data_IF_740549342636
#
_entry.id   IF_740549342636
#
_cell.length_a   1.000
_cell.length_b   1.000
_cell.length_c   1.000
_cell.angle_alpha   90.00
_cell.angle_beta   90.00
_cell.angle_gamma   90.00
#
_symmetry.space_group_name_H-M   'P 1'
#
loop_
_entity.id
_entity.type
_entity.pdbx_description
1 polymer ?
#
# COMPACT_ATOMS: atom_id res chain seq x y z
N UNK A 1 -2.77 18.83 -8.52
CA UNK A 1 -1.81 17.20 -9.13
C UNK A 1 -2.40 16.12 -8.76
N UNK A 2 -2.87 15.90 -7.46
CA UNK A 2 -3.17 14.96 -6.78
C UNK A 2 -4.49 13.80 -7.59
N UNK A 3 -5.77 14.43 -8.14
CA UNK A 3 -7.01 14.03 -8.47
C UNK A 3 -6.31 13.47 -10.31
N UNK A 4 -4.98 14.15 -10.80
CA UNK A 4 -4.46 13.78 -12.09
C UNK A 4 -4.01 12.75 -12.24
N UNK A 5 -2.81 12.13 -10.92
CA UNK A 5 -2.34 11.55 -10.53
C UNK A 5 -2.64 10.17 -10.62
N UNK A 6 -4.26 10.12 -9.44
CA UNK A 6 -5.12 9.23 -9.44
C UNK A 6 -6.06 8.55 -10.35
N UNK A 7 -6.36 9.60 -10.96
CA UNK A 7 -7.00 9.34 -12.38
C UNK A 7 -6.40 8.55 -13.26
N UNK A 8 -4.96 8.91 -13.62
CA UNK A 8 -3.82 8.47 -14.30
C UNK A 8 -4.14 6.88 -13.84
N UNK A 9 -3.95 6.75 -12.21
CA UNK A 9 -3.01 5.69 -12.40
C UNK A 9 -4.32 4.18 -12.11
N UNK A 10 -6.02 5.05 -12.10
CA UNK A 10 -6.64 3.99 -12.79
C UNK A 10 -7.17 3.44 -14.15
N UNK A 11 -6.36 4.42 -15.47
CA UNK A 11 -5.91 3.44 -16.62
C UNK A 11 -4.93 2.61 -16.37
N UNK A 12 -4.29 2.53 -15.44
CA UNK A 12 -3.07 1.22 -15.45
C UNK A 12 -4.16 0.02 -15.20
N UNK A 13 -4.72 0.35 -14.50
CA UNK A 13 -5.38 -1.09 -14.04
C UNK A 13 -6.00 -2.38 -14.74
N UNK A 14 -5.81 -3.38 -14.97
CA UNK A 14 -6.07 -4.43 -15.37
C UNK A 14 -7.59 -4.20 -16.36
N UNK A 15 -8.57 -3.75 -15.12
CA UNK A 15 -10.10 -3.69 -15.54
C UNK A 15 -10.22 -2.40 -16.38
N UNK A 16 -9.87 -1.44 -16.43
CA UNK A 16 -9.97 0.00 -16.79
C UNK A 16 -9.04 0.05 -18.04
N UNK A 17 -7.81 -0.76 -18.11
CA UNK A 17 -7.24 -0.82 -19.57
C UNK A 17 -7.83 -1.80 -20.37
N UNK A 18 -8.28 -2.71 -19.76
CA UNK A 18 -9.38 -3.23 -20.50
C UNK A 18 -10.54 -2.65 -21.40
N UNK A 19 -11.22 -1.99 -20.50
CA UNK A 19 -11.96 -1.36 -21.35
C UNK A 19 -11.52 -0.18 -21.87
N UNK A 20 -10.82 0.75 -21.88
CA UNK A 20 -9.88 1.38 -22.28
C UNK A 20 -9.74 0.82 -23.99
N UNK A 21 -8.75 0.10 -24.07
CA UNK A 21 -8.54 -0.33 -25.06
C UNK A 21 -9.58 -0.97 -25.85
N UNK A 22 -10.66 -1.44 -25.58
CA UNK A 22 -12.06 -2.25 -26.12
C UNK A 22 -12.96 -0.82 -26.75
N UNK A 23 -13.03 0.47 -25.89
CA UNK A 23 -13.25 1.51 -26.87
C UNK A 23 -12.46 1.98 -27.33
N UNK A 24 -11.24 2.01 -27.55
CA UNK A 24 -10.43 2.69 -29.07
C UNK A 24 -10.65 1.85 -29.58
N UNK A 25 -10.42 0.31 -29.78
CA UNK A 25 -10.64 -0.28 -30.77
C UNK A 25 -12.20 -0.14 -31.63
N UNK A 26 -13.10 0.39 -30.86
CA UNK A 26 -14.72 0.42 -31.46
C UNK A 26 -14.05 1.46 -32.45
N UNK A 27 -14.14 2.87 -31.79
CA UNK A 27 -13.55 4.04 -32.29
C UNK A 27 -12.56 4.23 -33.98
N UNK A 28 -11.49 3.11 -33.24
CA UNK A 28 -10.61 2.83 -34.69
C UNK A 28 -11.26 2.32 -35.63
N UNK A 29 -12.31 1.31 -35.33
CA UNK A 29 -12.49 0.25 -36.33
C UNK A 29 -14.01 1.49 -37.46
N UNK A 30 -14.08 2.55 -36.94
CA UNK A 30 -14.94 3.28 -37.75
C UNK A 30 -14.34 3.58 -38.26
N UNK A 31 -12.92 4.52 -38.20
CA UNK A 31 -12.38 4.99 -39.12
C UNK A 31 -10.96 4.49 -39.68
N UNK A 32 -9.99 3.41 -39.38
CA UNK A 32 -8.99 2.82 -39.79
C UNK A 32 -9.32 1.05 -39.53
N UNK A 33 -8.52 0.20 -40.41
CA UNK A 33 -7.99 -1.17 -40.49
C UNK A 33 -8.79 -1.95 -39.57
N UNK A 34 -9.64 -2.98 -40.18
CA UNK A 34 -10.25 -3.89 -38.84
C UNK A 34 -8.86 -4.82 -38.45
N UNK A 35 -7.88 -4.92 -38.63
CA UNK A 35 -6.79 -5.91 -38.29
C UNK A 35 -6.25 -5.10 -36.83
N UNK A 36 -6.03 -3.77 -36.91
CA UNK A 36 -6.20 -2.87 -35.61
C UNK A 36 -6.61 -3.18 -34.61
N UNK A 37 -8.13 -3.02 -34.74
CA UNK A 37 -9.13 -3.00 -34.24
C UNK A 37 -9.12 -4.58 -33.32
N UNK A 38 -9.03 -5.00 -34.23
CA UNK A 38 -9.19 -6.84 -33.76
C UNK A 38 -7.57 -7.04 -32.75
N UNK A 39 -6.52 -6.84 -32.74
CA UNK A 39 -5.63 -6.86 -32.29
C UNK A 39 -5.63 -5.95 -31.07
N UNK A 40 -6.36 -4.72 -31.34
CA UNK A 40 -6.39 -4.35 -29.41
C UNK A 40 -7.77 -5.03 -28.75
N UNK A 41 -8.34 -5.74 -29.32
CA UNK A 41 -9.45 -6.03 -28.75
C UNK A 41 -8.29 -7.79 -28.44
N UNK A 42 -8.13 -8.01 -29.11
CA UNK A 42 -7.43 -9.30 -28.22
C UNK A 42 -5.92 -9.50 -27.35
N UNK A 43 -5.08 -8.14 -27.54
CA UNK A 43 -4.50 -7.60 -26.66
C UNK A 43 -5.11 -7.66 -25.13
N UNK A 44 -6.46 -6.67 -25.26
CA UNK A 44 -7.35 -6.11 -24.01
C UNK A 44 -7.89 -7.37 -23.36
N UNK A 45 -7.87 -8.41 -23.84
CA UNK A 45 -8.77 -9.63 -23.34
C UNK A 45 -7.28 -10.85 -22.63
N UNK A 46 -6.38 -10.73 -23.26
CA UNK A 46 -4.96 -11.32 -23.18
C UNK A 46 -4.53 -10.36 -21.39
N UNK A 47 -4.43 -9.58 -22.01
CA UNK A 47 -3.59 -8.59 -21.13
C UNK A 47 -4.82 -8.91 -19.40
N UNK A 48 -6.17 -8.82 -19.66
CA UNK A 48 -6.93 -8.93 -17.89
C UNK A 48 -6.87 -10.36 -17.90
N UNK A 49 -7.21 -11.01 -18.69
CA UNK A 49 -6.42 -13.03 -18.39
C UNK A 49 -5.35 -13.07 -17.37
N UNK A 50 -4.56 -12.66 -18.01
CA UNK A 50 -3.15 -12.89 -17.74
C UNK A 50 -3.23 -12.37 -16.22
N UNK A 51 -3.62 -11.13 -16.12
CA UNK A 51 -3.60 -10.60 -14.85
C UNK A 51 -4.39 -11.12 -13.96
N UNK A 52 -5.29 -11.71 -14.25
CA UNK A 52 -6.59 -12.80 -13.30
C UNK A 52 -6.05 -13.88 -12.98
N UNK A 53 -4.41 -14.57 -13.67
CA UNK A 53 -3.89 -15.53 -13.63
C UNK A 53 -3.04 -15.44 -12.02
N UNK A 54 -3.09 -16.94 -11.62
CA UNK A 54 -1.83 -16.86 -10.14
C UNK A 54 -0.56 -16.54 -11.07
N UNK A 55 -0.01 -16.48 -12.25
CA UNK A 55 1.22 -16.18 -12.93
C UNK A 55 1.39 -14.93 -13.03
N UNK A 56 0.40 -13.98 -13.85
CA UNK A 56 0.34 -12.87 -13.88
C UNK A 56 0.57 -12.56 -12.43
N UNK A 57 -0.27 -12.67 -11.34
CA UNK A 57 -0.31 -11.75 -9.98
C UNK A 57 1.00 -12.14 -9.51
N UNK A 58 1.50 -13.17 -9.79
CA UNK A 58 2.90 -13.47 -8.77
C UNK A 58 4.02 -12.59 -9.82
N UNK A 59 4.02 -12.64 -11.11
CA UNK A 59 4.99 -12.20 -11.94
C UNK A 59 5.16 -10.48 -11.77
N UNK A 60 4.11 -10.11 -11.07
CA UNK A 60 3.87 -8.86 -10.62
C UNK A 60 3.96 -8.43 -9.45
N UNK A 61 4.23 -9.03 -8.68
CA UNK A 61 3.61 -8.78 -7.02
C UNK A 61 4.92 -9.38 -6.04
N UNK A 62 5.50 -10.68 -6.83
CA UNK A 62 6.37 -11.37 -5.93
C UNK A 62 8.04 -10.39 -6.32
N UNK A 63 8.14 -9.69 -7.13
CA UNK A 63 9.60 -8.96 -7.08
C UNK A 63 9.47 -7.84 -5.88
N UNK A 64 7.75 -7.38 -5.76
CA UNK A 64 8.06 -5.94 -4.56
C UNK A 64 7.77 -6.25 -2.88
N UNK A 65 7.33 -7.92 -2.87
CA UNK A 65 7.84 -8.62 -1.90
C UNK A 65 9.25 -9.16 -1.21
N UNK A 66 9.66 -9.64 -2.56
CA UNK A 66 11.04 -10.83 -2.30
C UNK A 66 12.17 -9.81 -1.60
N UNK A 67 12.08 -8.44 -1.17
CA UNK A 67 13.10 -7.63 -0.23
C UNK A 67 13.13 -7.56 1.15
N UNK A 68 11.60 -8.23 1.19
CA UNK A 68 11.13 -7.82 2.39
C UNK A 68 9.92 -8.68 2.83
N UNK A 69 10.97 -9.57 3.15
CA UNK A 69 10.38 -11.30 3.80
C UNK A 69 9.70 -11.14 5.26
N UNK A 70 8.16 -12.16 5.52
CA UNK A 70 8.10 -12.28 6.85
C UNK A 70 9.14 -12.42 7.51
N UNK A 71 9.36 -11.42 8.51
CA UNK A 71 9.91 -11.82 10.08
C UNK A 71 9.20 -12.07 11.01
N UNK A 72 9.17 -13.09 11.61
CA UNK A 72 9.15 -13.20 13.11
C UNK A 72 9.49 -12.19 14.42
N UNK A 73 8.63 -11.53 15.02
CA UNK A 73 8.59 -10.52 15.98
C UNK A 73 9.32 -10.53 16.96
N UNK A 74 10.15 -11.74 17.04
CA UNK A 74 11.07 -12.24 18.32
C UNK A 74 12.50 -11.92 17.56
N UNK A 75 12.58 -12.00 16.13
CA UNK A 75 13.92 -11.73 15.51
C UNK A 75 13.93 -10.54 14.58
N UNK A 76 13.09 -9.67 15.04
CA UNK A 76 13.13 -8.14 14.91
C UNK A 76 13.89 -7.44 15.28
N UNK A 77 14.54 -6.47 15.43
CA UNK A 77 15.93 -5.75 16.28
C UNK A 77 14.91 -4.71 17.28
N UNK A 78 15.35 -4.23 18.61
CA UNK A 78 14.81 -3.14 19.10
C UNK A 78 14.50 -1.80 18.53
N UNK A 79 13.75 -1.08 18.18
CA UNK A 79 14.30 0.40 17.73
C UNK A 79 13.10 1.51 18.98
N UNK A 80 13.58 1.72 18.24
CA UNK A 80 13.09 3.78 19.01
C UNK A 80 11.75 3.82 19.30
N UNK A 81 11.21 3.85 17.58
CA UNK A 81 9.48 3.79 17.42
C UNK A 81 9.05 2.75 16.22
N UNK A 82 7.73 1.96 16.75
CA UNK A 82 6.95 1.44 15.84
C UNK A 82 6.36 2.75 14.81
N UNK A 83 6.23 2.40 13.59
CA UNK A 83 5.88 3.37 12.75
C UNK A 83 4.60 2.45 12.18
N UNK A 84 3.03 2.68 11.75
CA UNK A 84 2.08 1.93 11.41
C UNK A 84 1.86 2.90 10.63
N UNK A 85 1.47 2.46 8.99
CA UNK A 85 1.17 3.37 8.05
C UNK A 85 -0.49 2.50 7.86
N UNK A 86 -1.31 3.80 7.63
CA UNK A 86 -2.85 3.37 7.26
C UNK A 86 -2.88 2.54 6.05
N UNK A 87 -4.33 2.47 5.83
CA UNK A 87 -4.61 1.71 4.75
C UNK A 87 -5.11 0.25 4.65
N UNK A 88 -5.34 0.33 6.42
CA UNK A 88 -5.97 -1.25 7.41
C UNK A 88 -6.90 -0.97 7.33
N UNK A 89 -8.04 -0.02 6.99
CA UNK A 89 -9.01 1.05 7.92
C UNK A 89 -10.18 1.31 6.70
N UNK A 90 -11.41 1.10 7.37
CA UNK A 90 -12.24 1.99 6.33
C UNK A 90 -13.09 2.26 6.74
N UNK A 91 -13.64 3.86 6.59
CA UNK A 91 -14.35 4.76 7.72
C UNK A 91 -16.00 3.92 7.99
N UNK A 92 -16.67 3.14 7.06
CA UNK A 92 -17.73 2.30 7.49
C UNK A 92 -18.08 1.44 9.14
N UNK A 93 -18.32 2.10 9.93
CA UNK A 93 -18.75 0.80 11.14
C UNK A 93 -20.11 0.74 10.53
N UNK A 94 -20.53 -0.77 10.81
CA UNK A 94 -21.37 -1.21 10.75
C UNK A 94 -21.85 -1.23 12.42
N UNK A 95 -20.79 -1.06 13.35
CA UNK A 95 -21.19 -2.00 14.77
C UNK A 95 -20.96 -0.47 15.66
N UNK A 96 -20.59 0.92 15.15
CA UNK A 96 -20.45 1.84 15.92
C UNK A 96 -18.91 1.26 16.99
N UNK A 97 -17.75 0.48 16.03
CA UNK A 97 -16.19 0.23 16.70
C UNK A 97 -15.86 1.20 16.09
N UNK A 98 -16.16 2.50 15.04
CA UNK A 98 -14.78 3.37 14.63
C UNK A 98 -13.97 3.88 13.69
N UNK A 99 -14.78 2.10 12.88
CA UNK A 99 -14.03 2.12 11.20
C UNK A 99 -14.36 0.23 11.47
N UNK A 100 -14.09 -0.21 10.15
CA UNK A 100 -14.27 -1.52 9.90
C UNK A 100 -12.59 -1.99 9.19
N UNK A 101 -12.15 -3.25 9.84
CA UNK A 101 -10.55 -3.53 9.05
C UNK A 101 -10.96 -4.12 7.76
N UNK A 102 -9.79 -3.75 6.70
CA UNK A 102 -10.32 -4.54 5.14
C UNK A 102 -8.83 -5.59 5.29
N UNK A 103 -8.71 -5.84 3.84
CA UNK A 103 -7.83 -6.47 3.42
C UNK A 103 -5.95 -6.52 4.04
N UNK A 104 -5.93 -4.78 4.60
CA UNK A 104 -4.71 -5.01 4.96
C UNK A 104 -4.31 -4.46 6.15
N UNK A 105 -5.68 -5.21 7.19
CA UNK A 105 -5.66 -5.13 8.73
C UNK A 105 -4.87 -6.13 9.41
N UNK A 106 -4.02 -6.93 8.80
CA UNK A 106 -2.55 -7.74 9.40
C UNK A 106 -1.76 -6.38 9.90
N UNK A 107 -1.80 -5.35 8.90
CA UNK A 107 -0.84 -4.01 9.92
C UNK A 107 -0.84 -4.16 11.67
N UNK A 108 -2.30 -4.06 11.75
CA UNK A 108 -2.52 -3.75 13.07
C UNK A 108 -2.31 -4.55 13.83
N UNK A 109 -2.39 -5.88 13.55
CA UNK A 109 -2.00 -6.79 13.86
C UNK A 109 -0.49 -7.68 14.19
N UNK A 110 0.20 -7.03 13.83
CA UNK A 110 1.45 -7.09 13.17
C UNK A 110 2.22 -6.01 14.78
N UNK A 111 1.46 -5.09 14.23
CA UNK A 111 2.02 -3.88 15.41
C UNK A 111 1.45 -4.08 16.84
N UNK A 112 0.50 -4.53 16.90
CA UNK A 112 0.27 -4.96 18.20
C UNK A 112 0.92 -6.14 18.96
N UNK A 113 1.29 -7.34 18.14
CA UNK A 113 2.31 -7.78 18.36
C UNK A 113 3.84 -7.46 18.62
N UNK A 114 4.35 -7.07 18.10
CA UNK A 114 5.45 -5.74 17.98
C UNK A 114 5.54 -5.00 19.14
N UNK A 115 4.58 -4.27 19.46
CA UNK A 115 4.22 -3.16 20.37
C UNK A 115 4.04 -4.16 21.95
N UNK A 116 3.12 -5.06 21.84
CA UNK A 116 3.46 -6.03 23.29
C UNK A 116 4.55 -7.15 23.74
N UNK A 117 5.37 -7.17 22.80
CA UNK A 117 6.90 -7.67 22.83
C UNK A 117 7.87 -6.48 23.30
N UNK A 118 7.43 -5.44 23.25
CA UNK A 118 8.40 -4.26 23.92
C UNK A 118 9.30 -3.84 22.63
N UNK A 119 9.04 -4.28 21.37
CA UNK A 119 9.59 -3.91 19.88
C UNK A 119 10.39 -2.56 20.21
N UNK A 120 9.80 -1.39 20.68
CA UNK A 120 9.49 -0.33 20.87
C UNK A 120 8.91 0.61 22.17
N UNK A 121 9.28 1.44 22.68
CA UNK A 121 9.07 1.96 24.10
C UNK A 121 7.45 3.16 23.08
N UNK A 122 7.53 3.19 22.27
CA UNK A 122 6.27 4.36 21.38
C UNK A 122 6.05 3.67 20.46
N UNK A 123 4.75 3.73 19.68
CA UNK A 123 4.10 3.43 18.74
C UNK A 123 3.74 5.24 17.63
N UNK A 124 4.02 4.86 17.10
CA UNK A 124 3.37 6.11 15.49
C UNK A 124 2.11 5.61 14.91
N UNK A 125 1.20 6.17 14.76
CA UNK A 125 0.10 5.51 13.86
C UNK A 125 -0.04 6.94 12.66
N UNK A 126 0.28 6.60 11.40
CA UNK A 126 -0.10 7.83 10.58
C UNK A 126 -0.65 7.36 9.81
N UNK A 127 -1.55 7.97 9.08
CA UNK A 127 -2.67 8.36 8.54
C UNK A 127 -3.96 9.53 8.67
N UNK A 128 -3.72 10.12 7.54
CA UNK A 128 -4.70 11.11 7.31
C UNK A 128 -6.35 10.71 6.96
N UNK A 129 -7.43 11.66 6.98
CA UNK A 129 -8.83 11.65 6.83
C UNK A 129 -8.82 11.39 5.37
N UNK A 130 -8.98 10.40 4.63
CA UNK A 130 -9.59 10.61 3.27
C UNK A 130 -10.68 11.21 2.53
N UNK A 131 -11.06 11.23 1.51
CA UNK A 131 -12.11 12.40 0.90
C UNK A 131 -13.13 12.09 1.13
N UNK A 132 -13.92 13.22 1.84
CA UNK A 132 -15.64 13.06 2.16
C UNK A 132 -15.51 12.43 3.63
N UNK A 133 -14.12 11.98 4.48
CA UNK A 133 -13.91 11.29 5.87
C UNK A 133 -13.87 12.54 6.74
N UNK A 134 -14.84 12.35 7.71
CA UNK A 134 -14.45 13.36 9.45
C UNK A 134 -13.34 12.50 10.51
N UNK A 135 -13.21 10.92 10.06
CA UNK A 135 -12.28 10.78 11.36
C UNK A 135 -10.92 10.04 10.11
N UNK A 136 -9.81 10.27 10.81
CA UNK A 136 -8.70 10.22 10.15
C UNK A 136 -8.33 8.81 10.48
N UNK A 137 -7.58 8.40 9.75
CA UNK A 137 -7.04 6.72 9.32
C UNK A 137 -6.28 6.11 10.53
N UNK A 138 -5.57 6.89 11.49
CA UNK A 138 -4.80 7.02 12.21
C UNK A 138 -5.38 6.72 13.76
N UNK A 139 -6.42 7.53 14.03
CA UNK A 139 -7.92 7.86 15.18
C UNK A 139 -8.54 6.44 14.34
N UNK A 140 -8.99 5.73 13.65
CA UNK A 140 -9.58 4.29 13.32
C UNK A 140 -8.54 3.36 13.91
N UNK A 141 -7.48 3.29 13.45
CA UNK A 141 -6.61 2.24 13.68
C UNK A 141 -6.45 2.52 15.41
N UNK A 142 -6.08 3.56 16.09
CA UNK A 142 -6.04 3.70 17.64
C UNK A 142 -7.25 3.14 18.07
N UNK A 143 -8.56 3.07 17.57
CA UNK A 143 -9.89 2.72 18.15
C UNK A 143 -9.42 1.01 17.98
N UNK A 144 -9.40 0.65 16.79
CA UNK A 144 -9.12 -0.85 16.76
C UNK A 144 -8.09 -1.79 17.54
N UNK A 145 -7.08 -0.78 17.86
CA UNK A 145 -6.31 -1.17 18.40
C UNK A 145 -6.43 -1.18 20.15
N UNK A 146 -7.00 -0.27 20.66
CA UNK A 146 -7.41 -0.46 22.07
C UNK A 146 -8.69 -1.61 22.31
N UNK A 147 -9.61 -1.17 21.06
CA UNK A 147 -10.59 -2.58 21.19
C UNK A 147 -9.87 -4.13 21.43
N UNK A 148 -8.60 -4.22 21.13
CA UNK A 148 -8.38 -5.37 21.46
C UNK A 148 -7.26 -5.63 22.52
N UNK A 149 -7.31 -4.72 23.26
CA UNK A 149 -6.28 -4.17 24.47
C UNK A 149 -5.10 -4.00 24.27
N UNK A 150 -4.98 -3.63 23.46
CA UNK A 150 -3.37 -2.23 22.85
C UNK A 150 -3.63 -0.87 23.78
N UNK A 151 -2.90 -0.87 24.76
CA UNK A 151 -2.80 0.62 25.27
C UNK A 151 -1.01 0.80 25.95
N UNK A 152 -0.80 2.01 25.82
CA UNK A 152 0.35 2.56 26.07
C UNK A 152 0.71 3.84 25.52
N UNK A 153 1.96 4.35 25.02
CA UNK A 153 2.49 5.34 24.53
C UNK A 153 2.40 5.37 22.56
N UNK A 154 0.85 5.80 22.41
CA UNK A 154 1.14 6.01 21.15
C UNK A 154 0.35 7.06 20.60
N UNK A 155 1.18 8.05 19.68
CA UNK A 155 0.86 8.83 18.91
C UNK A 155 0.49 8.96 17.88
N UNK A 156 -0.87 9.83 17.53
CA UNK A 156 -1.28 9.60 16.17
C UNK A 156 -0.17 11.43 15.19
N UNK A 157 -0.32 10.60 14.04
CA UNK A 157 -0.28 11.54 12.70
C UNK A 157 -1.52 11.77 11.86
N UNK A 158 -2.08 12.53 11.49
CA UNK A 158 -3.72 12.65 11.22
C UNK A 158 -3.67 14.03 9.98
N UNK A 159 -2.46 14.33 9.68
CA UNK A 159 -2.13 15.13 8.43
C UNK A 159 -1.77 14.72 6.90
N UNK A 160 -1.74 13.75 7.08
CA UNK A 160 -0.80 13.44 5.71
C UNK A 160 -2.27 12.38 4.98
N UNK A 161 -2.24 12.57 3.61
CA UNK A 161 -3.21 12.51 2.66
C UNK A 161 -2.47 11.11 1.66
N UNK A 162 -1.26 10.85 1.51
CA UNK A 162 -0.27 10.40 0.87
C UNK A 162 0.94 9.52 1.60
N UNK A 163 1.40 8.83 0.83
CA UNK A 163 2.96 8.31 1.57
C UNK A 163 4.27 9.11 1.96
N UNK A 164 3.67 10.10 0.75
CA UNK A 164 5.18 10.96 0.75
C UNK A 164 4.59 11.65 2.21
N UNK A 165 3.94 12.36 2.65
CA UNK A 165 2.84 13.15 3.34
C UNK A 165 3.44 12.53 4.71
N UNK A 166 2.67 11.22 4.66
CA UNK A 166 3.35 9.94 6.13
C UNK A 166 4.70 10.36 6.23
N UNK A 167 5.17 10.16 5.57
CA UNK A 167 6.84 9.80 5.63
C UNK A 167 7.26 11.48 6.25
N UNK A 168 6.75 12.41 5.70
CA UNK A 168 7.38 13.64 6.19
C UNK A 168 6.35 14.12 7.40
N UNK A 169 5.44 13.69 7.80
CA UNK A 169 4.80 14.51 9.06
C UNK A 169 4.84 13.43 10.13
N UNK A 170 5.48 12.42 9.97
CA UNK A 170 5.85 11.43 10.46
C UNK A 170 7.10 11.29 11.09
N UNK A 171 8.47 11.52 10.46
CA UNK A 171 9.64 11.85 10.31
C UNK A 171 9.46 13.54 11.27
N UNK A 172 9.09 14.51 10.27
CA UNK A 172 8.69 15.60 11.83
C UNK A 172 8.43 15.60 12.68
N UNK A 173 7.48 14.94 13.04
CA UNK A 173 7.06 14.04 14.91
C UNK A 173 8.18 13.49 15.48
N UNK A 174 9.01 12.14 14.73
CA UNK A 174 9.69 11.58 15.66
C UNK A 174 11.48 12.66 15.76
N UNK A 175 11.81 13.26 14.68
CA UNK A 175 12.73 13.98 15.09
C UNK A 175 12.92 14.86 16.15
N UNK A 176 11.28 15.19 16.31
CA UNK A 176 10.92 16.37 17.47
C UNK A 176 11.37 15.80 19.17
N UNK A 177 11.53 14.49 18.65
CA UNK A 177 11.70 13.35 20.20
C UNK A 177 13.07 13.03 19.71
N UNK A 178 13.94 13.47 19.11
CA UNK A 178 15.28 12.66 18.76
C UNK A 178 15.21 11.11 18.46
N UNK A 179 13.86 10.94 18.21
CA UNK A 179 14.16 9.60 17.33
C UNK A 179 14.51 9.36 15.81
N UNK A 180 15.28 8.12 15.88
CA UNK A 180 16.39 7.82 14.54
C UNK A 180 16.37 6.76 14.00
N UNK A 181 15.52 5.62 14.68
CA UNK A 181 15.63 4.36 14.63
C UNK A 181 13.90 3.69 14.30
N UNK A 182 13.44 3.30 13.53
CA UNK A 182 12.13 2.78 13.34
C UNK A 182 11.77 1.14 13.03
N UNK A 183 11.00 0.41 13.70
CA UNK A 183 10.18 -0.38 12.91
C UNK A 183 9.28 0.09 11.47
N UNK A 184 8.88 0.35 10.65
CA UNK A 184 8.04 0.63 9.69
C UNK A 184 7.07 -0.28 9.05
N UNK A 185 6.16 -0.47 10.12
CA UNK A 185 5.02 -1.72 9.18
C UNK A 185 3.89 -0.95 8.06
N UNK A 186 4.39 -1.97 7.08
CA UNK A 186 3.28 -1.31 6.66
C UNK A 186 3.21 -3.26 5.19
N UNK A 187 2.13 -3.24 4.46
CA UNK A 187 2.20 -4.37 3.26
C UNK A 187 3.39 -4.50 2.91
N UNK A 188 3.89 -5.78 2.71
CA UNK A 188 5.27 -6.49 2.15
C UNK A 188 5.51 -5.54 0.58
N UNK A 189 4.63 -5.23 -0.27
CA UNK A 189 4.56 -5.00 -1.40
C UNK A 189 5.00 -3.22 -1.60
N UNK A 190 3.94 -2.92 -0.66
CA UNK A 190 4.06 -1.29 -0.25
C UNK A 190 5.41 -0.88 0.72
N UNK A 191 6.52 -1.62 0.93
CA UNK A 191 7.86 -0.98 1.57
C UNK A 191 8.61 -0.48 0.23
N UNK A 192 8.81 -1.24 -0.44
CA UNK A 192 9.70 -0.80 -1.59
C UNK A 192 9.55 0.89 -1.71
N UNK A 193 8.57 1.35 -1.78
CA UNK A 193 8.14 2.65 -2.20
C UNK A 193 7.94 2.61 -1.08
N UNK A 194 7.86 2.61 0.62
CA UNK A 194 7.95 3.53 1.81
C UNK A 194 9.11 3.95 2.57
N UNK A 195 10.19 2.75 1.94
CA UNK A 195 10.85 3.00 3.33
C UNK A 195 11.96 3.95 2.68
N UNK A 196 12.30 4.55 1.35
CA UNK A 196 13.29 5.42 1.02
C UNK A 196 12.52 6.76 0.98
N UNK A 197 11.09 6.98 1.27
CA UNK A 197 10.37 7.96 1.93
C UNK A 197 10.86 8.24 3.34
N UNK A 198 10.94 7.41 4.18
CA UNK A 198 11.25 7.18 5.38
C UNK A 198 12.57 7.80 5.82
N UNK A 199 13.87 7.00 4.99
CA UNK A 199 14.96 7.22 4.65
C UNK A 199 15.60 8.71 4.71
N UNK A 200 14.48 9.22 3.98
CA UNK A 200 15.44 10.77 2.99
C UNK A 200 14.33 11.58 3.96
N UNK A 201 14.10 11.31 5.54
CA UNK A 201 13.59 12.27 6.37
C UNK A 201 14.69 12.01 7.38
N UNK A 202 16.12 10.67 7.02
CA UNK A 202 17.44 11.23 7.99
C UNK A 202 16.64 9.86 8.93
N UNK A 203 15.49 9.15 9.23
CA UNK A 203 15.12 7.47 9.61
C UNK A 203 15.90 6.43 9.52
N UNK A 204 16.76 5.83 10.33
CA UNK A 204 17.26 4.24 10.07
C UNK A 204 16.32 3.49 10.06
N UNK A 205 15.58 2.61 8.78
CA UNK A 205 14.16 1.83 8.50
C UNK A 205 14.61 1.00 8.71
N UNK A 206 14.13 0.06 10.17
CA UNK A 206 14.09 -1.14 9.70
C UNK A 206 12.55 -2.05 9.08
N UNK A 207 12.34 -2.68 8.02
CA UNK A 207 11.09 -3.31 7.43
C UNK A 207 10.39 -4.29 8.43
N UNK A 208 9.75 -3.86 9.45
CA UNK A 208 8.22 -5.08 9.72
C UNK A 208 7.42 -5.26 8.64
N UNK A 209 7.43 -6.03 7.70
CA UNK A 209 6.61 -6.34 6.85
C UNK A 209 5.70 -7.13 6.62
N UNK A 210 4.17 -6.72 6.73
CA UNK A 210 3.23 -7.87 6.62
C UNK A 210 2.35 -7.96 5.41
N UNK A 211 1.01 -8.61 5.09
CA UNK A 211 0.01 -8.45 4.33
C UNK A 211 0.82 -8.78 3.08
N UNK A 212 1.48 -10.25 3.36
CA UNK A 212 2.11 -10.72 1.80
C UNK A 212 1.23 -11.63 1.20
N UNK A 213 1.09 -11.67 -0.47
CA UNK A 213 -0.06 -11.46 -0.72
C UNK A 213 0.69 -12.97 -2.00
N UNK A 214 1.48 -12.62 -1.97
CA UNK A 214 2.35 -14.36 -3.14
C UNK A 214 2.17 -15.57 -2.24
N UNK A 215 1.71 -16.37 -2.73
CA UNK A 215 1.33 -17.59 -2.12
C UNK A 215 2.25 -18.29 -2.10
N UNK A 216 2.62 -18.85 -0.49
CA UNK A 216 3.93 -19.81 -0.47
C UNK A 216 3.59 -21.01 -0.91
N UNK A 217 2.33 -21.34 -1.22
CA UNK A 217 2.10 -22.91 -1.58
C UNK A 217 0.97 -23.02 -2.90
N UNK A 218 1.14 -23.52 -3.63
CA UNK A 218 0.03 -24.19 -5.05
C UNK A 218 -1.43 -24.34 -4.51
N UNK A 219 -1.88 -23.28 -4.92
CA UNK A 219 -3.63 -23.44 -4.22
C UNK A 219 -4.57 -24.49 -4.64
N UNK A 220 -5.69 -24.87 -4.69
CA UNK A 220 -6.58 -26.06 -5.03
C UNK A 220 -6.97 -25.54 -6.07
N UNK A 221 -6.92 -23.97 -6.60
CA UNK A 221 -7.24 -23.92 -8.08
C UNK A 221 -6.50 -23.54 -8.81
N UNK A 222 -5.99 -24.40 -10.30
CA UNK A 222 -5.21 -24.25 -11.17
C UNK A 222 -4.26 -22.91 -11.45
N UNK A 223 -3.55 -22.22 -11.63
CA UNK A 223 -3.17 -21.10 -11.52
C UNK A 223 -3.01 -20.49 -12.94
N UNK A 224 -3.74 -21.22 -13.71
CA UNK A 224 -4.42 -20.35 -15.08
C UNK A 224 -5.64 -20.22 -15.02
N UNK A 225 -6.33 -20.66 -13.81
CA UNK A 225 -7.97 -20.33 -13.89
C UNK A 225 -7.90 -18.80 -13.34
N UNK A 226 -8.62 -17.86 -14.62
CA UNK A 226 -8.52 -16.39 -13.71
C UNK A 226 -9.64 -16.98 -12.40
N UNK A 227 -8.98 -15.79 -11.84
CA UNK A 227 -10.01 -15.33 -10.56
C UNK A 227 -10.28 -13.84 -9.82
N UNK A 228 -10.90 -13.25 -9.68
CA UNK A 228 -11.10 -12.24 -9.16
C UNK A 228 -9.53 -11.27 -8.10
N UNK A 229 -9.86 -12.75 -6.92
CA UNK A 229 -8.70 -12.23 -6.14
C UNK A 229 -7.62 -12.23 -6.58
N UNK A 230 -6.56 -13.04 -7.79
CA UNK A 230 -5.95 -12.99 -8.81
C UNK A 230 -5.61 -11.47 -9.10
N UNK A 231 -6.96 -11.28 -10.04
CA UNK A 231 -6.96 -9.49 -10.52
C UNK A 231 -6.77 -8.23 -9.70
N UNK A 232 -7.19 -8.86 -8.20
CA UNK A 232 -6.97 -7.77 -7.37
C UNK A 232 -5.72 -7.50 -6.67
N UNK A 233 -4.97 -8.88 -6.94
CA UNK A 233 -3.46 -8.76 -6.56
C UNK A 233 -2.63 -8.30 -7.05
N UNK A 234 -3.19 -8.53 -8.64
CA UNK A 234 -2.05 -7.81 -9.76
C UNK A 234 -2.61 -5.93 -10.01
N UNK A 235 -3.71 -5.67 -9.64
CA UNK A 235 -4.24 -4.38 -9.60
C UNK A 235 -3.47 -3.74 -8.25
N UNK A 236 -3.03 -4.42 -6.99
CA UNK A 236 -2.04 -3.71 -5.97
C UNK A 236 -0.78 -3.63 -6.61
N UNK A 237 -0.04 -4.39 -7.25
CA UNK A 237 0.86 -4.48 -7.72
C UNK A 237 1.42 -3.64 -8.28
N UNK A 238 0.42 -3.41 -9.47
CA UNK A 238 0.53 -2.00 -10.61
C UNK A 238 0.48 -1.00 -9.87
N UNK A 239 -0.39 -0.72 -8.71
CA UNK A 239 -0.55 0.21 -8.21
C UNK A 239 1.03 0.94 -7.77
N UNK A 240 1.49 0.17 -7.10
CA UNK A 240 2.92 0.06 -6.45
C UNK A 240 4.11 0.30 -7.47
N UNK A 241 4.14 -0.60 -8.60
CA UNK A 241 5.14 -0.24 -9.23
C UNK A 241 4.44 1.59 -9.37
N UNK A 242 3.56 2.09 -10.42
CA UNK A 242 3.51 2.81 -10.37
C UNK A 242 4.00 4.06 -9.85
N UNK A 243 2.90 4.33 -8.58
CA UNK A 243 3.57 4.92 -7.61
C UNK A 243 5.37 4.67 -6.73
N UNK A 244 5.85 3.62 -7.24
CA UNK A 244 7.21 3.65 -7.05
C UNK A 244 8.13 4.56 -8.37
N UNK A 245 7.60 4.09 -9.46
CA UNK A 245 8.24 4.70 -10.96
C UNK A 245 7.84 6.57 -10.63
N UNK A 246 6.46 6.99 -10.25
CA UNK A 246 6.36 8.56 -10.10
C UNK A 246 7.07 8.92 -9.08
N UNK A 247 7.33 8.38 -7.94
CA UNK A 247 7.96 9.36 -6.47
C UNK A 247 9.72 8.73 -7.40
N UNK A 248 10.24 8.06 -7.47
CA UNK A 248 11.63 8.39 -8.74
C UNK A 248 11.87 9.22 -9.25
N UNK A 249 11.05 9.53 -10.32
CA UNK A 249 10.90 10.04 -11.09
C UNK A 249 10.76 11.49 -10.61
N UNK A 250 10.12 11.64 -9.43
CA UNK A 250 9.56 13.08 -8.76
C UNK A 250 10.73 13.57 -8.11
N UNK A 251 11.88 12.90 -7.75
CA UNK A 251 12.69 12.77 -6.92
C UNK A 251 12.86 13.01 -5.45
N UNK A 252 11.30 12.26 -5.37
CA UNK A 252 10.46 12.29 -3.96
C UNK A 252 11.57 11.36 -2.66
N UNK A 253 12.37 10.46 -3.17
CA UNK A 253 13.22 9.52 -2.36
C UNK A 253 14.42 10.32 -2.15
N UNK A 254 14.86 11.79 -2.60
CA UNK A 254 16.02 12.23 -2.00
C UNK A 254 15.66 13.54 -0.99
N UNK A 255 14.36 14.10 -1.49
CA UNK A 255 13.65 14.87 -0.90
C UNK A 255 12.96 15.07 0.58
N UNK A 256 13.86 15.79 1.62
CA UNK A 256 13.28 15.59 3.03
C UNK A 256 12.08 16.33 3.04
N UNK A 257 12.11 17.33 2.32
CA UNK A 257 10.86 18.82 2.46
C UNK A 257 9.78 18.40 1.37
N UNK A 258 8.51 19.18 1.98
CA UNK A 258 7.59 19.08 0.97
C UNK A 258 7.34 20.21 0.60
N UNK A 259 7.87 20.81 -0.39
CA UNK A 259 7.57 21.90 -0.78
C UNK A 259 5.91 22.34 -1.20
N UNK A 260 5.46 23.33 -0.49
CA UNK A 260 4.28 23.78 -0.32
C UNK A 260 4.20 24.79 -1.60
N UNK A 261 3.26 24.00 -2.39
CA UNK A 261 3.05 24.86 -3.50
C UNK A 261 1.33 24.94 -3.97
#
# INVERSE_FOLDING_TARGET
MLLVSKLLTLFVYPLSFFFTLVIVSIVLRRRLASRLANALRLLAVAWLYFCATEWGASLLLAPLERGYPAVETDALPLAEAIVVLGGGMTDESRFGLGGDLNAAADRLWHSAALFSAGKAPIMVLSGGAGLGQSTTEAELMLGALRAIGIDGAIELETQSQTTRENAYFTGKLLNAHGITHILLVTSAAHMRRAIPLFQAQGLLVTPAATDHQTPLHVGAIPGWLPTTERLGRSTRALHEWVGYWIYERLGYFEMAAITEN
#
